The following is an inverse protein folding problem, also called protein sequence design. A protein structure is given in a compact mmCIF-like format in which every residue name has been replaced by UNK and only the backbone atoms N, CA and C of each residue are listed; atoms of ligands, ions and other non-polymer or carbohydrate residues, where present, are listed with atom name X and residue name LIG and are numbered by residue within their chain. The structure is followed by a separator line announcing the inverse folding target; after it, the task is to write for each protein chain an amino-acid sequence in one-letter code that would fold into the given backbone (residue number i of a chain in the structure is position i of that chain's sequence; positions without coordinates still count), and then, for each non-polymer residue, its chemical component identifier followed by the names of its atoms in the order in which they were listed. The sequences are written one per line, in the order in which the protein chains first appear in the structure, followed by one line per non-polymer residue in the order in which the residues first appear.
data_IF_446573926791
#
_entry.id   IF_446573926791
#
_cell.length_a   1.000
_cell.length_b   1.000
_cell.length_c   1.000
_cell.angle_alpha   90.00
_cell.angle_beta   90.00
_cell.angle_gamma   90.00
#
_symmetry.space_group_name_H-M   'P 1'
#
loop_
_entity.id
_entity.type
_entity.pdbx_description
1 polymer ?
#
# COMPACT_ATOMS: atom_id res chain seq x y z
N UNK A 1 -8.96 14.15 -3.90
CA UNK A 1 -7.81 13.06 -4.63
C UNK A 1 -7.95 11.88 -3.61
N UNK A 2 -8.00 10.80 -3.72
CA UNK A 2 -7.96 9.39 -2.88
C UNK A 2 -6.44 9.62 -2.62
N UNK A 3 -6.40 9.42 -1.61
CA UNK A 3 -5.05 8.88 -0.65
C UNK A 3 -4.42 7.90 -1.25
N UNK A 4 -3.23 7.81 -1.30
CA UNK A 4 -1.92 6.60 -2.14
C UNK A 4 -1.76 5.81 -0.99
N UNK A 5 -2.20 4.81 -1.43
CA UNK A 5 -1.64 3.41 -0.59
C UNK A 5 -0.55 2.50 -1.22
N UNK A 6 0.54 1.77 -0.34
CA UNK A 6 1.27 1.40 -0.74
C UNK A 6 0.98 -0.55 -0.64
N UNK A 7 1.29 -1.16 -1.84
CA UNK A 7 1.02 -2.59 -1.41
C UNK A 7 2.04 -3.22 -1.33
N UNK A 8 1.92 -3.68 -0.36
CA UNK A 8 3.76 -4.67 -0.25
C UNK A 8 3.27 -5.86 -0.51
N UNK A 9 4.22 -6.45 -1.18
CA UNK A 9 4.08 -7.79 -2.23
C UNK A 9 5.14 -8.72 -2.05
N UNK A 10 4.93 -9.90 -1.95
CA UNK A 10 6.46 -10.56 -1.85
C UNK A 10 6.06 -12.04 -2.79
N UNK A 11 7.24 -11.93 -3.74
CA UNK A 11 7.33 -12.78 -4.70
C UNK A 11 8.74 -13.31 -5.13
N UNK A 12 9.14 -14.86 -4.49
CA UNK A 12 10.26 -15.36 -5.05
C UNK A 12 11.13 -14.68 -3.95
N UNK A 13 10.94 -14.73 -2.82
CA UNK A 13 11.58 -14.31 -1.78
C UNK A 13 11.84 -12.68 -1.49
N UNK A 14 11.05 -11.96 -2.83
CA UNK A 14 11.93 -10.71 -2.69
C UNK A 14 10.30 -9.98 -2.21
N UNK A 15 10.99 -8.45 -1.74
CA UNK A 15 9.92 -7.48 -0.85
C UNK A 15 9.64 -6.54 -2.30
N UNK A 16 8.11 -6.26 -2.42
CA UNK A 16 8.22 -5.36 -3.57
C UNK A 16 6.98 -4.08 -3.04
N UNK A 17 6.53 -2.93 -3.64
CA UNK A 17 5.76 -2.49 -3.40
C UNK A 17 5.18 -1.77 -4.63
N UNK A 18 3.87 -1.26 -4.40
CA UNK A 18 3.18 -0.68 -5.90
C UNK A 18 2.50 0.04 -5.28
N UNK A 19 2.18 1.38 -5.30
CA UNK A 19 1.28 2.06 -4.62
C UNK A 19 -0.07 2.79 -5.83
N UNK A 20 -1.42 2.96 -5.20
CA UNK A 20 -2.57 2.93 -5.35
C UNK A 20 -2.91 3.99 -5.06
N UNK A 21 -4.22 3.98 -5.60
CA UNK A 21 -4.94 5.53 -5.25
C UNK A 21 -6.21 5.30 -5.18
N UNK A 22 -6.62 4.89 -3.88
CA UNK A 22 -7.90 4.34 -3.50
C UNK A 22 -8.56 5.05 -2.26
N UNK A 23 -9.55 5.25 -2.42
CA UNK A 23 -10.39 5.70 -0.86
C UNK A 23 -9.96 5.49 0.69
N UNK A 24 -9.52 3.68 0.45
CA UNK A 24 -9.64 3.13 2.04
C UNK A 24 -8.66 2.35 1.51
N UNK A 25 -7.98 1.70 3.05
CA UNK A 25 -7.38 0.57 3.01
C UNK A 25 -8.30 -0.41 2.72
N UNK A 26 -9.33 -0.78 3.04
CA UNK A 26 -10.09 -2.13 2.52
C UNK A 26 -9.80 -2.16 0.72
N UNK A 27 -10.18 -0.84 0.49
CA UNK A 27 -10.54 -0.58 -1.56
C UNK A 27 -8.74 -1.27 -1.67
N UNK A 28 -8.19 -1.00 -1.31
CA UNK A 28 -6.31 -1.37 -1.35
C UNK A 28 -5.93 -2.75 -1.61
N UNK A 29 -6.69 -3.24 -0.60
CA UNK A 29 -6.62 -4.83 -0.65
C UNK A 29 -7.31 -4.90 -1.13
N UNK A 30 -8.39 -5.30 -1.47
CA UNK A 30 -9.43 -5.57 -2.67
C UNK A 30 -8.60 -5.96 -3.63
N UNK A 31 -8.09 -4.16 -3.98
CA UNK A 31 -7.11 -4.68 -5.46
C UNK A 31 -5.80 -5.66 -5.22
N UNK A 32 -4.99 -5.37 -4.47
CA UNK A 32 -3.90 -6.19 -3.84
C UNK A 32 -4.68 -7.42 -4.31
N UNK A 33 -5.83 -8.19 -3.43
CA UNK A 33 -5.93 -9.72 -4.25
C UNK A 33 -6.67 -9.99 -5.23
N UNK A 34 -6.84 -8.58 -6.20
CA UNK A 34 -7.06 -8.85 -7.56
C UNK A 34 -6.23 -9.33 -8.06
N UNK A 35 -5.38 -8.96 -8.02
CA UNK A 35 -4.01 -8.62 -9.10
C UNK A 35 -3.19 -9.34 -8.45
N UNK A 36 -2.87 -9.31 -7.51
CA UNK A 36 -1.91 -10.37 -6.68
C UNK A 36 -2.69 -11.27 -5.89
N UNK A 37 -3.04 -11.89 -5.95
CA UNK A 37 -3.69 -13.35 -4.71
C UNK A 37 -2.89 -13.57 -4.01
N UNK A 38 -1.61 -13.98 -4.62
CA UNK A 38 -0.95 -15.03 -3.41
C UNK A 38 -0.01 -14.10 -3.30
N UNK A 39 0.11 -13.02 -3.38
CA UNK A 39 1.54 -11.78 -2.93
C UNK A 39 1.86 -10.81 -2.01
N UNK A 40 -0.29 -10.40 -2.36
CA UNK A 40 -0.07 -9.43 -1.02
C UNK A 40 0.32 -9.69 0.11
N UNK A 41 1.06 -8.70 0.80
CA UNK A 41 1.37 -9.28 2.54
C UNK A 41 1.06 -8.13 2.84
N UNK A 42 0.66 -6.71 2.77
CA UNK A 42 0.29 -5.66 3.09
C UNK A 42 -0.10 -4.68 2.88
N UNK A 43 -0.54 -3.57 3.18
CA UNK A 43 -1.20 -2.35 2.58
C UNK A 43 -0.99 -1.59 3.73
N UNK A 44 0.02 -0.12 3.64
CA UNK A 44 0.13 1.20 3.67
C UNK A 44 -0.11 2.28 3.76
N UNK A 45 -0.61 2.92 4.69
CA UNK A 45 -0.96 4.44 3.63
C UNK A 45 0.30 5.48 3.66
N UNK A 46 0.60 5.30 2.26
CA UNK A 46 1.85 6.03 1.80
C UNK A 46 1.70 7.09 1.93
N UNK A 47 0.68 8.01 1.63
CA UNK A 47 0.47 9.76 2.03
C UNK A 47 0.88 10.06 3.37
N UNK A 48 0.29 9.15 4.27
CA UNK A 48 0.78 10.19 5.20
C UNK A 48 1.49 9.74 6.40
N UNK A 49 2.66 8.87 5.75
CA UNK A 49 3.76 8.99 6.17
C UNK A 49 4.33 10.58 6.16
N UNK A 50 4.07 10.74 5.00
CA UNK A 50 5.24 11.83 4.72
C UNK A 50 5.07 13.09 5.38
N UNK A 51 3.57 13.14 6.07
CA UNK A 51 3.74 13.79 6.72
C UNK A 51 3.75 13.90 7.96
N UNK A 52 3.36 13.18 8.48
CA UNK A 52 3.70 12.43 10.03
C UNK A 52 5.03 12.98 10.26
N UNK A 53 6.07 12.33 9.94
CA UNK A 53 6.96 12.88 9.97
C UNK A 53 8.00 14.35 9.80
N UNK A 54 7.25 14.53 9.58
CA UNK A 54 7.79 16.29 9.77
C UNK A 54 7.60 16.44 10.79
N UNK A 55 7.14 16.10 11.42
CA UNK A 55 7.50 16.73 12.19
C UNK A 55 7.75 16.27 13.48
N UNK A 56 8.06 16.25 13.60
CA UNK A 56 8.33 15.76 14.32
C UNK A 56 9.07 16.08 14.96
N UNK A 57 9.52 16.51 14.84
CA UNK A 57 10.12 16.75 15.65
C UNK A 57 10.89 17.01 15.72
#
# INVERSE_FOLDING_TARGET
MPPAYDLILQRHGELRSETVHVPNAAEAWRLGLERYPDCIRAVVCHEHNADANADHR
#
